data_IF_138439943693
#
_entry.id   IF_138439943693
#
_cell.length_a   1.000
_cell.length_b   1.000
_cell.length_c   1.000
_cell.angle_alpha   90.00
_cell.angle_beta   90.00
_cell.angle_gamma   90.00
#
_symmetry.space_group_name_H-M   'P 1'
#
loop_
_entity.id
_entity.type
_entity.pdbx_description
1 polymer ?
#
# COMPACT_ATOMS: atom_id res chain seq x y z
N UNK A 1 8.06 -17.22 28.14
CA UNK A 1 7.65 -17.33 27.41
C UNK A 1 7.95 -16.83 26.32
N UNK A 2 7.54 -17.38 24.71
CA UNK A 2 7.50 -16.45 23.49
C UNK A 2 7.07 -15.59 23.70
N UNK A 3 7.28 -14.36 22.75
CA UNK A 3 6.55 -13.04 22.83
C UNK A 3 5.72 -13.78 21.40
N UNK A 4 4.57 -13.30 21.25
CA UNK A 4 3.38 -13.38 20.35
C UNK A 4 3.07 -11.81 19.56
N UNK A 5 3.57 -11.82 18.59
CA UNK A 5 3.02 -10.76 17.47
C UNK A 5 1.85 -11.25 16.50
N UNK A 6 0.96 -10.07 16.54
CA UNK A 6 0.04 -10.21 15.61
C UNK A 6 0.58 -8.87 14.24
N UNK A 7 0.22 -9.56 13.13
CA UNK A 7 0.41 -8.88 11.91
C UNK A 7 -1.07 -8.97 11.10
N UNK A 8 -1.68 -7.96 10.86
CA UNK A 8 -2.80 -7.27 10.43
C UNK A 8 -2.55 -7.05 9.14
N UNK A 9 -3.43 -7.99 7.76
CA UNK A 9 -3.37 -7.62 6.22
C UNK A 9 -4.73 -7.43 5.65
N UNK A 10 -4.29 -6.42 4.55
CA UNK A 10 -5.91 -5.91 4.29
C UNK A 10 -5.82 -6.12 2.42
N UNK A 11 -4.92 -5.32 1.68
CA UNK A 11 -4.52 -5.57 0.45
C UNK A 11 -3.69 -6.41 0.27
N UNK A 12 -3.54 -6.73 -0.77
CA UNK A 12 -2.34 -7.93 -0.51
C UNK A 12 -0.47 -7.23 -0.77
N UNK A 13 -0.68 -6.08 -0.95
CA UNK A 13 0.58 -5.27 -0.82
C UNK A 13 0.73 -5.09 0.66
N UNK A 14 -0.41 -4.99 1.83
CA UNK A 14 -0.07 -4.85 3.11
C UNK A 14 0.30 -6.32 3.66
N UNK A 15 -0.46 -7.02 3.05
CA UNK A 15 -0.42 -8.69 3.51
C UNK A 15 0.99 -9.06 2.86
N UNK A 16 1.92 -8.90 1.71
CA UNK A 16 2.77 -9.13 1.89
C UNK A 16 4.24 -8.58 2.43
N UNK A 17 3.91 -7.59 2.81
CA UNK A 17 4.62 -6.30 3.85
C UNK A 17 4.61 -6.67 5.12
N UNK A 18 3.78 -7.17 5.87
CA UNK A 18 3.68 -7.77 6.95
C UNK A 18 4.45 -9.11 6.77
N UNK A 19 4.06 -9.91 6.21
CA UNK A 19 4.95 -10.91 5.65
C UNK A 19 6.54 -11.25 5.67
N UNK A 20 6.47 -10.14 5.41
CA UNK A 20 8.41 -9.76 4.98
C UNK A 20 8.74 -9.84 6.34
N UNK A 21 8.27 -8.58 7.20
CA UNK A 21 8.47 -7.99 8.47
C UNK A 21 8.41 -9.05 9.47
N UNK A 22 7.53 -10.01 9.30
CA UNK A 22 7.38 -11.34 10.30
C UNK A 22 8.73 -12.07 10.01
N UNK A 23 9.36 -12.77 8.82
CA UNK A 23 10.18 -13.09 8.95
C UNK A 23 11.52 -13.02 9.97
N UNK A 24 11.86 -11.76 10.07
CA UNK A 24 12.63 -11.44 11.49
C UNK A 24 12.44 -11.64 12.64
N UNK A 25 11.04 -12.46 12.68
CA UNK A 25 10.47 -12.86 14.27
C UNK A 25 10.56 -14.21 14.13
N UNK A 26 11.86 -15.09 14.28
CA UNK A 26 11.62 -16.06 14.10
C UNK A 26 11.54 -17.23 15.91
N UNK A 27 12.26 -16.03 16.46
CA UNK A 27 12.32 -16.49 17.87
C UNK A 27 10.61 -16.13 18.90
N UNK A 28 9.84 -15.75 17.82
CA UNK A 28 8.43 -15.23 18.58
C UNK A 28 7.38 -16.09 17.93
N UNK A 29 6.43 -16.35 18.11
CA UNK A 29 5.14 -16.51 18.14
C UNK A 29 4.05 -15.51 17.25
N UNK A 30 4.15 -15.53 15.35
CA UNK A 30 4.09 -14.79 14.76
C UNK A 30 2.59 -15.09 14.34
N UNK A 31 1.06 -14.41 14.81
CA UNK A 31 -0.06 -14.75 13.79
C UNK A 31 -0.11 -14.09 13.19
N UNK A 32 -1.05 -14.09 12.02
CA UNK A 32 -1.67 -12.87 10.78
C UNK A 32 -3.20 -13.14 10.67
N UNK A 33 -3.64 -12.03 10.29
CA UNK A 33 -5.51 -11.84 10.45
C UNK A 33 -5.38 -10.92 9.55
N UNK A 34 -6.89 -11.63 8.37
CA UNK A 34 -7.29 -10.31 7.62
C UNK A 34 -7.28 -9.11 8.06
N UNK A 35 -7.31 -7.57 7.33
CA UNK A 35 -7.88 -6.80 8.36
C UNK A 35 -9.29 -6.47 8.78
N UNK A 36 -10.01 -6.61 9.78
CA UNK A 36 -11.26 -6.65 10.34
C UNK A 36 -11.44 -5.04 11.07
N UNK A 37 -12.91 -4.68 11.51
CA UNK A 37 -13.45 -4.06 12.24
C UNK A 37 -14.17 -4.53 13.56
N UNK A 38 -14.54 -4.26 14.78
CA UNK A 38 -15.44 -4.30 15.61
C UNK A 38 -16.46 -2.86 15.75
N UNK A 39 -17.99 -4.00 16.38
CA UNK A 39 -18.94 -3.19 16.40
C UNK A 39 -19.73 -2.47 15.19
N UNK A 40 -20.23 -1.77 15.14
CA UNK A 40 -20.77 -1.59 13.83
C UNK A 40 -20.12 -1.63 12.79
N UNK A 41 -19.62 -1.29 12.24
CA UNK A 41 -18.76 -1.60 11.55
C UNK A 41 -18.70 -3.22 10.78
N UNK A 42 -18.40 -4.05 11.87
CA UNK A 42 -18.10 -5.39 12.09
C UNK A 42 -19.58 -6.30 11.27
N UNK A 43 -20.50 -5.11 11.77
CA UNK A 43 -22.10 -5.58 11.32
C UNK A 43 -22.42 -5.44 9.71
N UNK A 44 -22.12 -4.38 9.64
CA UNK A 44 -21.75 -3.93 8.29
C UNK A 44 -21.29 -4.62 7.12
N UNK A 45 -19.90 -5.41 7.31
CA UNK A 45 -19.46 -6.32 6.88
C UNK A 45 -19.73 -7.66 6.89
N UNK A 46 -20.41 -8.11 7.88
CA UNK A 46 -21.28 -9.26 7.95
C UNK A 46 -22.22 -9.20 7.21
N UNK A 47 -23.05 -8.24 6.96
CA UNK A 47 -24.13 -7.70 5.86
C UNK A 47 -23.76 -7.80 4.31
N UNK A 48 -22.77 -7.90 4.05
CA UNK A 48 -22.09 -7.81 3.01
C UNK A 48 -22.02 -5.75 2.31
N UNK A 49 -22.29 -5.30 3.64
CA UNK A 49 -22.37 -3.77 2.60
C UNK A 49 -20.81 -3.52 2.43
N UNK A 50 -19.68 -3.96 2.88
CA UNK A 50 -18.35 -3.24 2.53
C UNK A 50 -17.34 -4.09 1.90
N UNK A 51 -18.27 -4.85 0.86
CA UNK A 51 -17.08 -6.31 0.02
C UNK A 51 -16.51 -5.19 -0.97
N UNK A 52 -16.31 -4.06 -1.44
CA UNK A 52 -15.71 -2.87 -2.69
C UNK A 52 -14.50 -2.62 -1.14
N UNK A 53 -14.43 -2.50 -0.09
CA UNK A 53 -13.26 -2.48 0.39
C UNK A 53 -12.47 -3.56 1.67
N UNK A 54 -11.11 -3.19 1.92
CA UNK A 54 -10.44 -4.17 2.21
C UNK A 54 -10.62 -4.92 3.72
N UNK A 55 -11.85 -4.91 4.01
CA UNK A 55 -12.67 -5.53 5.51
C UNK A 55 -13.89 -6.59 4.60
N UNK A 56 -13.67 -6.82 3.15
CA UNK A 56 -14.17 -7.82 2.49
C UNK A 56 -14.03 -8.20 1.33
N UNK A 57 -14.70 -8.86 1.14
CA UNK A 57 -14.63 -9.18 -0.56
C UNK A 57 -13.52 -9.77 -1.48
N UNK A 58 -12.84 -9.31 -2.68
CA UNK A 58 -11.83 -9.83 -2.87
C UNK A 58 -10.75 -9.57 -2.48
N UNK A 59 -10.40 -8.66 -1.79
CA UNK A 59 -9.21 -8.15 -1.10
C UNK A 59 -8.94 -9.09 0.53
N UNK A 60 -10.16 -9.30 0.53
CA UNK A 60 -10.16 -10.16 1.89
C UNK A 60 -9.79 -11.99 1.39
N UNK A 61 -10.44 -12.31 0.48
CA UNK A 61 -10.41 -13.51 -0.37
C UNK A 61 -8.79 -13.38 -0.44
N UNK A 62 -7.96 -12.35 -1.08
CA UNK A 62 -6.49 -12.38 -1.73
C UNK A 62 -6.11 -12.99 -0.57
N UNK A 63 -6.08 -12.31 0.51
CA UNK A 63 -5.42 -12.26 1.89
C UNK A 63 -5.54 -13.60 2.52
N UNK A 64 -6.42 -14.00 2.44
CA UNK A 64 -6.95 -15.41 2.93
C UNK A 64 -5.81 -16.51 2.28
N UNK A 65 -5.92 -16.47 0.87
CA UNK A 65 -5.62 -17.03 -0.04
C UNK A 65 -3.90 -17.33 0.38
N UNK A 66 -3.70 -16.08 0.53
CA UNK A 66 -1.90 -15.92 0.20
C UNK A 66 -1.64 -16.49 1.80
N UNK A 67 -2.35 -16.41 2.84
CA UNK A 67 -1.90 -16.67 3.92
C UNK A 67 -1.87 -18.28 4.12
N UNK A 68 -2.87 -18.66 3.55
CA UNK A 68 -2.65 -20.02 3.23
C UNK A 68 -1.66 -21.08 2.41
N UNK A 69 -1.33 -19.99 1.18
CA UNK A 69 -0.58 -20.30 0.43
C UNK A 69 0.91 -20.34 1.18
N UNK A 70 1.70 -19.96 1.81
CA UNK A 70 2.17 -19.46 2.38
C UNK A 70 2.48 -20.08 4.21
N UNK A 71 1.17 -21.29 4.56
CA UNK A 71 1.14 -22.00 6.03
C UNK A 71 0.85 -21.19 7.07
N UNK A 72 0.57 -19.35 6.98
CA UNK A 72 0.82 -19.03 8.15
C UNK A 72 -0.03 -19.04 8.99
N UNK A 73 0.58 -18.90 9.98
CA UNK A 73 -0.82 -18.94 11.83
C UNK A 73 -1.67 -18.32 12.02
N UNK A 74 -3.29 -18.41 11.42
CA UNK A 74 -3.93 -17.30 11.26
C UNK A 74 -4.75 -17.30 12.50
N UNK A 75 -5.15 -16.30 13.41
CA UNK A 75 -5.75 -15.75 14.26
C UNK A 75 -7.30 -14.65 14.08
N UNK A 76 -8.25 -15.10 13.52
CA UNK A 76 -9.37 -14.23 13.00
C UNK A 76 -9.26 -13.28 14.00
N UNK A 77 -9.38 -11.89 13.63
CA UNK A 77 -9.77 -11.02 14.17
C UNK A 77 -8.91 -11.03 15.53
N UNK A 78 -7.87 -11.51 16.07
CA UNK A 78 -6.97 -11.82 16.55
C UNK A 78 -8.05 -11.72 18.50
N UNK A 79 -8.44 -12.88 18.42
CA UNK A 79 -9.38 -13.50 19.21
C UNK A 79 -8.59 -14.47 20.19
N UNK A 80 -7.96 -15.47 19.69
CA UNK A 80 -7.29 -16.63 20.56
C UNK A 80 -6.26 -16.69 21.09
N UNK A 81 -5.50 -14.89 21.21
CA UNK A 81 -4.45 -14.49 21.61
C UNK A 81 -4.69 -13.16 22.30
N UNK A 82 -3.93 -13.07 23.21
CA UNK A 82 -3.14 -11.75 23.95
C UNK A 82 -1.72 -11.45 23.18
N UNK A 83 -1.62 -9.77 23.09
CA UNK A 83 -0.32 -9.85 21.92
C UNK A 83 0.34 -9.09 22.39
N UNK A 84 1.81 -9.10 22.54
CA UNK A 84 2.70 -8.20 22.88
C UNK A 84 3.25 -7.14 21.83
N UNK A 85 2.85 -7.14 20.43
CA UNK A 85 2.90 -6.51 19.35
C UNK A 85 1.57 -6.60 18.27
N UNK A 86 1.50 -5.71 17.73
CA UNK A 86 0.90 -5.66 16.00
C UNK A 86 1.23 -5.28 15.71
N UNK A 87 1.30 -5.10 14.47
CA UNK A 87 1.76 -4.59 13.15
C UNK A 87 0.41 -4.42 12.02
N UNK A 88 0.51 -3.16 11.79
CA UNK A 88 -0.65 -2.39 10.21
C UNK A 88 -0.46 -1.86 9.60
N UNK A 89 -1.20 -1.72 8.56
CA UNK A 89 -0.70 -0.63 7.42
C UNK A 89 -1.92 0.43 7.35
N UNK A 90 -3.02 0.25 8.77
CA UNK A 90 -4.06 1.04 8.55
C UNK A 90 -4.52 1.31 9.97
N UNK A 91 -4.28 2.48 9.62
CA UNK A 91 -5.00 3.46 11.35
C UNK A 91 -6.27 4.02 11.03
N UNK A 92 -6.84 3.78 9.89
CA UNK A 92 -8.38 4.58 9.60
C UNK A 92 -9.15 4.30 10.65
N UNK A 93 -9.16 2.52 11.07
CA UNK A 93 -10.30 1.85 12.04
C UNK A 93 -8.80 1.15 12.61
N UNK A 94 -9.04 1.21 13.84
CA UNK A 94 -8.46 0.42 14.63
C UNK A 94 -9.36 -0.44 15.97
N UNK A 95 -9.23 -1.51 15.33
CA UNK A 95 -10.46 -2.73 16.52
C UNK A 95 -9.94 -2.99 17.81
N UNK A 96 -11.55 -2.48 18.54
CA UNK A 96 -11.36 -2.58 19.73
C UNK A 96 -10.38 -3.44 20.90
N UNK A 97 -10.22 -4.44 20.89
CA UNK A 97 -9.52 -5.78 21.12
C UNK A 97 -8.30 -5.51 21.07
N UNK A 98 -7.60 -4.60 20.27
CA UNK A 98 -6.37 -4.54 19.88
C UNK A 98 -5.53 -3.21 20.67
N UNK A 99 -6.56 -2.50 21.37
CA UNK A 99 -6.15 -0.74 21.29
C UNK A 99 -5.55 -0.74 22.42
N UNK A 100 -5.08 -1.92 23.64
CA UNK A 100 -4.72 -1.68 24.38
C UNK A 100 -3.09 -2.55 24.21
N UNK A 101 -2.70 -2.86 23.22
CA UNK A 101 -1.50 -3.57 22.77
C UNK A 101 -0.77 -2.44 22.09
N UNK A 102 0.59 -2.38 22.24
CA UNK A 102 1.71 -1.92 21.21
C UNK A 102 1.19 -1.73 20.19
N UNK A 103 1.23 -0.55 18.98
CA UNK A 103 0.87 -1.16 17.86
C UNK A 103 2.25 -0.08 16.94
N UNK A 104 2.29 -0.67 15.86
CA UNK A 104 2.88 -0.67 14.63
C UNK A 104 2.83 -0.29 13.47
N UNK A 105 2.51 1.07 13.31
CA UNK A 105 2.19 1.52 11.50
C UNK A 105 3.21 1.27 10.75
N UNK A 106 2.94 0.66 9.87
CA UNK A 106 3.60 0.64 8.51
C UNK A 106 2.97 1.88 7.39
N UNK A 107 3.75 2.58 6.77
CA UNK A 107 3.02 2.94 5.10
C UNK A 107 2.94 2.27 4.52
N UNK A 108 2.07 1.69 3.88
CA UNK A 108 2.13 1.26 2.80
C UNK A 108 2.57 1.57 1.06
N UNK A 109 2.09 2.70 0.83
CA UNK A 109 2.41 3.56 -0.05
C UNK A 109 1.84 5.13 -0.22
N UNK A 110 1.88 5.51 -1.01
CA UNK A 110 1.33 6.51 -1.66
C UNK A 110 -0.21 7.05 -0.83
N UNK A 111 -0.39 8.17 -0.31
CA UNK A 111 -1.27 8.49 0.36
C UNK A 111 -1.91 9.12 -0.59
N UNK A 112 -3.90 9.07 -0.42
CA UNK A 112 -4.40 10.29 -1.25
C UNK A 112 -3.88 11.93 -0.82
N UNK A 113 -4.64 12.57 -1.74
CA UNK A 113 -4.08 14.10 -1.48
C UNK A 113 -5.36 14.50 -0.85
N UNK A 114 -4.90 15.77 0.05
CA UNK A 114 -6.02 15.78 1.19
C UNK A 114 -7.28 16.53 -0.09
N UNK A 115 -8.40 16.51 0.17
CA UNK A 115 -9.28 16.83 -0.54
C UNK A 115 -10.31 17.37 0.30
N UNK A 116 -11.48 17.62 -0.04
CA UNK A 116 -12.78 18.07 0.94
C UNK A 116 -13.18 17.29 2.11
N UNK A 117 -12.82 16.30 1.87
CA UNK A 117 -13.84 15.16 2.87
C UNK A 117 -12.69 14.96 3.73
N UNK A 118 -11.48 15.05 3.42
CA UNK A 118 -10.26 15.24 4.24
C UNK A 118 -10.62 16.42 5.36
N UNK A 119 -10.81 17.43 5.08
CA UNK A 119 -11.32 18.78 5.82
C UNK A 119 -12.53 18.67 6.39
N UNK A 120 -13.86 18.33 6.17
CA UNK A 120 -14.34 18.41 6.76
C UNK A 120 -14.26 17.01 8.38
N UNK A 121 -13.86 15.76 7.80
CA UNK A 121 -13.32 15.07 8.66
C UNK A 121 -12.53 15.59 9.83
N UNK A 122 -11.52 16.32 9.47
CA UNK A 122 -10.84 17.35 10.39
C UNK A 122 -11.58 18.24 11.20
N UNK A 123 -12.31 18.73 10.69
CA UNK A 123 -13.46 20.15 11.29
C UNK A 123 -14.46 19.68 11.91
N UNK A 124 -15.19 18.70 11.68
CA UNK A 124 -16.03 17.95 12.65
C UNK A 124 -15.81 16.55 13.13
N UNK A 125 -14.45 16.40 13.12
CA UNK A 125 -14.12 15.34 13.97
C UNK A 125 -14.90 13.56 13.52
N UNK A 126 -15.29 14.00 11.93
CA UNK A 126 -15.66 12.59 11.40
C UNK A 126 -15.04 11.21 11.56
N UNK A 127 -15.59 10.34 11.22
CA UNK A 127 -14.64 8.73 11.15
C UNK A 127 -13.55 9.26 10.21
N UNK A 128 -12.67 8.70 10.39
CA UNK A 128 -11.55 8.89 9.94
C UNK A 128 -11.37 8.26 8.01
N UNK A 129 -12.15 6.94 8.00
CA UNK A 129 -12.38 6.14 7.14
C UNK A 129 -13.29 6.98 6.07
N UNK A 130 -13.88 7.98 6.41
CA UNK A 130 -14.45 8.86 5.47
C UNK A 130 -13.57 9.35 4.23
N UNK A 131 -12.44 9.95 5.08
CA UNK A 131 -11.06 10.86 4.08
C UNK A 131 -10.34 9.60 3.30
N UNK A 132 -10.67 8.58 3.13
CA UNK A 132 -9.70 7.68 2.86
C UNK A 132 -8.21 7.56 3.50
N UNK A 133 -7.21 7.19 2.80
CA UNK A 133 -5.88 7.38 3.19
C UNK A 133 -5.40 8.77 2.98
N UNK A 134 -5.58 9.76 2.94
CA UNK A 134 -5.16 10.91 3.46
C UNK A 134 -5.34 11.02 4.76
N UNK A 135 -6.33 10.26 5.12
CA UNK A 135 -6.10 10.45 6.75
C UNK A 135 -5.34 9.22 7.55
N UNK A 136 -4.68 8.77 7.16
CA UNK A 136 -3.51 7.69 7.70
C UNK A 136 -2.66 8.42 8.55
N UNK A 137 -2.16 7.65 9.50
CA UNK A 137 -1.22 8.25 10.67
C UNK A 137 -2.07 9.09 11.76
N UNK A 138 -3.16 10.16 11.63
CA UNK A 138 -4.09 10.58 11.92
C UNK A 138 -4.51 10.34 13.20
N UNK A 139 -4.81 8.78 13.25
CA UNK A 139 -5.00 8.29 14.68
C UNK A 139 -4.99 8.82 15.90
N UNK A 140 -3.33 8.85 15.98
CA UNK A 140 -2.36 8.72 17.55
C UNK A 140 -2.81 7.86 17.79
N UNK A 141 -3.55 6.48 17.67
CA UNK A 141 -3.64 5.43 18.18
C UNK A 141 -2.38 3.79 18.37
N UNK A 142 -1.08 4.34 17.79
CA UNK A 142 -0.02 3.60 17.66
C UNK A 142 1.36 4.33 18.02
N UNK A 143 2.08 3.42 18.40
CA UNK A 143 3.47 4.14 19.21
C UNK A 143 4.90 4.08 18.50
N UNK A 144 4.45 3.62 16.96
CA UNK A 144 5.63 3.47 16.38
C UNK A 144 4.87 3.67 14.59
N UNK A 145 5.59 4.86 14.16
CA UNK A 145 5.10 4.71 12.74
C UNK A 145 6.15 4.30 11.55
N UNK A 146 5.96 4.05 10.93
CA UNK A 146 7.53 3.80 9.93
C UNK A 146 7.09 3.93 8.42
N UNK A 147 8.01 5.38 7.94
CA UNK A 147 7.82 6.23 6.71
C UNK A 147 8.58 5.60 5.61
N UNK A 148 7.94 6.18 4.61
CA UNK A 148 8.86 5.56 3.35
C UNK A 148 9.99 6.45 2.76
N UNK A 149 10.04 8.06 3.46
CA UNK A 149 11.09 8.35 3.32
C UNK A 149 11.19 9.72 3.99
N UNK A 150 11.88 10.40 4.20
CA UNK A 150 11.73 11.97 4.80
C UNK A 150 10.89 12.53 4.37
N UNK A 151 11.03 12.74 3.10
CA UNK A 151 9.51 13.51 2.83
C UNK A 151 8.24 13.22 3.43
N UNK A 152 7.94 11.94 3.01
CA UNK A 152 6.71 11.61 3.77
C UNK A 152 6.64 11.35 5.41
N UNK A 153 7.93 11.81 6.22
CA UNK A 153 7.68 12.33 7.41
C UNK A 153 7.59 13.41 7.36
N UNK A 154 7.95 14.75 6.63
CA UNK A 154 7.72 15.96 6.73
C UNK A 154 5.93 15.73 6.51
N UNK A 155 5.50 15.71 5.68
CA UNK A 155 4.49 15.24 5.26
C UNK A 155 3.35 14.90 6.37
N UNK A 156 3.64 13.81 7.30
CA UNK A 156 3.05 13.38 8.48
C UNK A 156 2.78 14.39 9.19
N UNK A 157 3.76 15.12 9.38
CA UNK A 157 4.31 16.06 10.72
C UNK A 157 3.66 17.28 10.25
N UNK A 158 3.42 17.72 9.07
CA UNK A 158 2.42 18.64 8.45
C UNK A 158 1.14 18.33 8.86
N UNK A 159 0.87 17.48 8.69
CA UNK A 159 -0.88 17.08 8.85
C UNK A 159 -1.09 16.63 10.50
N UNK A 160 -0.06 16.75 11.25
CA UNK A 160 -0.34 16.86 12.30
C UNK A 160 0.06 15.63 13.73
N UNK A 161 0.63 14.72 12.47
CA UNK A 161 1.66 13.59 13.47
C UNK A 161 2.77 13.60 13.92
N UNK A 162 2.81 12.90 15.41
CA UNK A 162 3.61 13.45 16.34
C UNK A 162 5.18 13.05 15.68
N UNK A 163 6.09 14.07 15.76
CA UNK A 163 7.70 13.54 15.33
C UNK A 163 8.31 12.38 16.32
N UNK A 164 7.82 12.21 17.49
CA UNK A 164 8.48 10.93 18.27
C UNK A 164 8.11 10.18 17.70
N UNK A 165 6.96 9.78 17.05
CA UNK A 165 6.44 8.51 16.73
C UNK A 165 6.81 8.03 15.28
N UNK A 166 7.34 8.83 14.16
CA UNK A 166 7.46 8.51 12.96
C UNK A 166 9.24 7.94 13.22
N UNK A 167 9.62 6.89 12.55
CA UNK A 167 10.32 6.32 12.39
C UNK A 167 10.94 6.37 10.53
N UNK A 168 12.04 7.20 10.03
CA UNK A 168 12.01 6.45 8.22
C UNK A 168 13.21 5.29 8.07
N UNK A 169 12.55 4.65 7.34
CA UNK A 169 13.06 3.62 7.33
C UNK A 169 13.28 2.97 5.57
N UNK A 170 12.24 3.35 5.06
CA UNK A 170 11.65 3.11 3.48
C UNK A 170 10.56 1.91 4.03
N UNK A 171 9.96 1.30 3.18
CA UNK A 171 8.69 0.27 3.07
C UNK A 171 9.37 -0.76 2.45
N UNK A 172 9.05 -1.98 2.44
CA UNK A 172 9.53 -3.26 2.17
C UNK A 172 8.86 -3.21 0.48
N UNK A 173 7.87 -3.10 -0.02
CA UNK A 173 7.35 -2.94 -1.33
C UNK A 173 7.96 -1.72 -2.44
N UNK A 174 8.78 -0.72 -1.85
CA UNK A 174 9.12 -0.33 -2.67
C UNK A 174 10.52 0.11 -2.37
N UNK A 175 11.39 -0.49 -1.35
CA UNK A 175 13.11 -0.26 -1.19
C UNK A 175 14.09 -0.99 -2.25
N UNK A 176 13.94 -1.65 -3.01
CA UNK A 176 14.69 -2.48 -4.10
C UNK A 176 14.04 -2.32 -5.42
N UNK A 177 13.83 -1.41 -5.93
CA UNK A 177 13.23 -1.45 -7.62
C UNK A 177 14.33 -2.31 -8.23
N UNK A 178 15.56 -2.36 -8.15
CA UNK A 178 16.53 -2.62 -8.98
C UNK A 178 16.58 -4.49 -9.00
N UNK A 179 15.95 -4.96 -8.34
CA UNK A 179 15.73 -6.24 -8.17
C UNK A 179 14.63 -6.55 -9.38
N UNK A 180 13.59 -5.87 -9.87
CA UNK A 180 13.23 -6.03 -10.86
C UNK A 180 13.47 -6.02 -12.26
N UNK A 181 14.87 -5.17 -12.75
CA UNK A 181 15.79 -5.24 -13.15
C UNK A 181 16.11 -7.09 -14.05
N UNK A 182 16.36 -7.81 -13.42
CA UNK A 182 16.32 -9.17 -13.69
C UNK A 182 14.91 -9.63 -14.03
N UNK A 183 14.60 -10.00 -15.33
CA UNK A 183 13.29 -10.26 -15.78
C UNK A 183 13.27 -11.07 -17.04
N UNK A 184 12.18 -12.04 -17.48
CA UNK A 184 12.14 -12.33 -18.98
C UNK A 184 11.30 -11.89 -19.74
N UNK A 185 10.73 -10.28 -19.64
CA UNK A 185 9.53 -9.72 -20.24
C UNK A 185 9.89 -9.46 -21.62
N UNK A 186 9.85 -10.02 -22.59
CA UNK A 186 10.49 -9.93 -23.78
C UNK A 186 10.51 -8.48 -24.78
N UNK A 187 9.77 -7.63 -24.16
CA UNK A 187 10.11 -6.08 -24.65
C UNK A 187 10.74 -5.45 -24.04
N UNK A 188 11.30 -4.88 -24.53
CA UNK A 188 12.41 -3.48 -24.06
C UNK A 188 11.73 -2.02 -25.10
N UNK A 189 12.12 -0.82 -24.35
CA UNK A 189 12.28 0.43 -24.87
C UNK A 189 10.85 1.12 -25.63
N UNK A 190 9.79 0.84 -24.73
CA UNK A 190 8.61 1.26 -25.29
C UNK A 190 8.02 1.89 -23.94
N UNK A 191 6.75 2.81 -24.15
CA UNK A 191 5.50 3.28 -23.90
C UNK A 191 4.70 2.81 -22.43
N UNK A 192 5.30 2.70 -21.57
CA UNK A 192 3.99 2.07 -20.34
C UNK A 192 2.97 2.41 -19.91
N UNK A 193 1.60 2.51 -20.36
CA UNK A 193 0.57 2.74 -19.96
C UNK A 193 0.03 2.20 -18.93
N UNK A 194 0.39 2.59 -17.34
CA UNK A 194 -0.33 1.71 -16.42
C UNK A 194 -1.82 2.71 -16.04
N UNK A 195 -3.32 1.61 -16.27
CA UNK A 195 -4.46 2.51 -15.64
C UNK A 195 -4.90 2.18 -14.60
N UNK A 196 -6.16 2.82 -14.14
CA UNK A 196 -6.12 2.88 -12.80
C UNK A 196 -7.81 2.35 -12.65
N UNK A 197 -8.18 1.71 -12.03
CA UNK A 197 -9.81 1.16 -11.40
C UNK A 197 -10.71 2.64 -10.89
N UNK A 198 -10.54 4.11 -11.15
CA UNK A 198 -11.30 5.14 -10.95
C UNK A 198 -12.16 4.97 -11.15
N UNK A 199 -12.58 4.59 -12.18
CA UNK A 199 -14.02 4.13 -12.61
C UNK A 199 -14.88 3.29 -12.19
N UNK A 200 -14.57 2.27 -11.81
CA UNK A 200 -14.76 1.13 -11.14
C UNK A 200 -15.16 1.45 -9.49
N UNK A 201 -14.16 2.60 -9.00
CA UNK A 201 -14.52 3.69 -7.68
C UNK A 201 -15.09 4.34 -7.09
N UNK A 202 -16.04 4.83 -8.67
CA UNK A 202 -17.12 6.38 -8.82
C UNK A 202 -15.92 6.95 -9.01
N UNK A 203 -14.51 7.22 -9.01
CA UNK A 203 -14.09 8.36 -9.97
C UNK A 203 -14.32 8.74 -10.71
N UNK A 204 -14.28 10.13 -11.64
CA UNK A 204 -14.37 10.58 -12.77
C UNK A 204 -13.01 9.65 -13.66
N UNK A 205 -12.59 9.53 -14.54
CA UNK A 205 -11.88 9.54 -15.56
C UNK A 205 -12.00 9.46 -17.16
N UNK A 206 -11.11 10.46 -17.58
CA UNK A 206 -11.50 11.20 -19.20
C UNK A 206 -10.53 9.38 -19.68
N UNK A 207 -11.12 8.33 -19.81
CA UNK A 207 -10.26 7.13 -20.80
C UNK A 207 -9.24 7.51 -22.14
N UNK A 208 -10.51 8.05 -22.52
CA UNK A 208 -10.48 8.91 -24.54
C UNK A 208 -9.01 9.83 -24.05
N UNK A 209 -8.98 10.46 -23.68
CA UNK A 209 -7.95 11.69 -23.24
C UNK A 209 -6.94 11.39 -22.62
N UNK A 210 -6.70 10.31 -22.10
CA UNK A 210 -5.68 9.44 -21.64
C UNK A 210 -4.78 8.71 -22.66
N UNK A 211 -5.70 7.94 -23.27
CA UNK A 211 -5.15 7.06 -24.17
C UNK A 211 -4.36 8.14 -25.02
N UNK A 212 -5.16 9.07 -25.62
CA UNK A 212 -4.63 10.03 -26.79
C UNK A 212 -2.79 10.72 -25.83
N UNK A 213 -3.03 10.64 -25.00
CA UNK A 213 -2.07 11.60 -24.32
C UNK A 213 -0.44 10.24 -24.34
N UNK A 214 -0.99 9.17 -23.85
CA UNK A 214 -0.22 8.11 -23.99
C UNK A 214 0.37 8.16 -25.49
N UNK A 215 -0.95 7.98 -26.34
CA UNK A 215 -0.12 8.37 -28.17
C UNK A 215 0.79 8.78 -28.49
N UNK A 216 0.50 9.94 -28.10
CA UNK A 216 1.60 11.41 -28.15
C UNK A 216 2.46 12.04 -27.51
N UNK A 217 2.87 11.04 -26.78
CA UNK A 217 3.90 10.56 -25.54
C UNK A 217 4.75 9.35 -26.10
N UNK A 218 4.04 8.60 -26.89
CA UNK A 218 4.68 7.29 -27.20
C UNK A 218 5.42 7.85 -28.86
N UNK A 219 5.04 8.88 -29.60
CA UNK A 219 5.69 9.39 -31.10
C UNK A 219 6.07 7.93 -31.38
N UNK A 220 5.19 7.02 -32.60
CA UNK A 220 5.69 5.95 -32.88
C UNK A 220 6.27 5.14 -32.01
N UNK A 221 6.53 5.01 -31.06
CA UNK A 221 7.13 3.71 -29.79
C UNK A 221 6.06 2.90 -29.68
N UNK A 222 6.74 1.40 -29.41
CA UNK A 222 5.26 0.42 -29.19
C UNK A 222 4.60 0.85 -27.95
N UNK A 223 3.66 1.14 -27.35
CA UNK A 223 2.90 0.84 -26.70
C UNK A 223 2.26 -0.17 -25.76
N UNK A 224 2.74 -0.26 -24.61
CA UNK A 224 2.45 -1.27 -23.81
C UNK A 224 0.95 -0.66 -23.16
N UNK A 225 0.01 -1.34 -22.60
CA UNK A 225 -1.09 -0.95 -21.90
C UNK A 225 -1.11 -1.90 -20.45
N UNK A 226 -0.80 -1.85 -18.95
CA UNK A 226 -0.94 -2.45 -18.27
C UNK A 226 -3.00 -2.31 -17.48
N UNK A 227 -3.34 -3.38 -17.29
CA UNK A 227 -4.63 -2.60 -17.14
C UNK A 227 -4.73 -3.25 -15.42
N UNK A 228 -5.38 -2.14 -14.70
CA UNK A 228 -5.66 -2.41 -13.02
C UNK A 228 -5.97 -3.90 -12.91
N UNK A 229 -6.07 -4.74 -12.12
CA UNK A 229 -6.41 -5.64 -11.60
C UNK A 229 -8.17 -5.67 -11.50
N UNK A 230 -8.39 -4.72 -11.11
CA UNK A 230 -9.90 -4.43 -10.90
C UNK A 230 -10.60 -3.38 -11.95
N UNK A 231 -10.54 -3.38 -12.69
CA UNK A 231 -11.07 -2.70 -14.22
C UNK A 231 -11.44 -3.80 -14.81
N UNK A 232 -12.46 -3.33 -15.16
CA UNK A 232 -13.64 -4.37 -16.52
C UNK A 232 -12.77 -4.03 -17.66
N UNK A 233 -11.90 -5.28 -17.80
CA UNK A 233 -10.87 -5.38 -18.90
C UNK A 233 -11.70 -5.06 -20.52
N UNK A 234 -12.76 -6.10 -20.61
CA UNK A 234 -13.38 -5.90 -21.91
C UNK A 234 -13.58 -4.35 -22.70
N UNK A 235 -14.33 -3.82 -21.65
CA UNK A 235 -14.44 -2.08 -21.97
C UNK A 235 -13.11 -1.61 -22.23
N UNK A 236 -11.82 -1.56 -21.14
CA UNK A 236 -10.45 -0.94 -21.19
C UNK A 236 -10.05 -1.79 -22.56
N UNK A 237 -10.17 -2.78 -22.72
CA UNK A 237 -9.77 -3.31 -23.78
C UNK A 237 -10.14 -2.53 -25.47
N UNK A 238 -11.38 -2.55 -24.97
CA UNK A 238 -11.89 -1.80 -26.54
C UNK A 238 -11.73 -0.47 -26.51
N UNK A 239 -11.75 -0.13 -26.04
CA UNK A 239 -11.22 1.76 -25.62
C UNK A 239 -10.02 1.45 -25.96
N UNK A 240 -9.04 0.64 -25.58
CA UNK A 240 -7.19 1.11 -26.27
C UNK A 240 -7.51 1.01 -27.49
N UNK A 241 -8.26 -0.35 -28.01
CA UNK A 241 -7.93 -0.61 -29.44
C UNK A 241 -8.75 0.38 -30.56
N UNK A 242 -9.63 1.25 -30.02
CA UNK A 242 -10.39 1.58 -30.85
C UNK A 242 -9.32 3.55 -31.06
N UNK A 243 -8.36 3.66 -30.11
CA UNK A 243 -7.81 5.17 -29.60
C UNK A 243 -6.24 4.78 -29.93
N UNK A 244 -5.79 3.72 -29.79
CA UNK A 244 -4.46 3.10 -29.70
C UNK A 244 -4.21 2.07 -30.29
N UNK A 245 -4.64 1.58 -31.88
CA UNK A 245 -4.91 0.92 -32.41
C UNK A 245 -3.34 0.08 -32.64
N UNK A 246 -3.08 -1.48 -32.47
CA UNK A 246 -1.78 -2.03 -32.23
C UNK A 246 -1.18 -1.99 -31.02
N UNK A 247 -1.43 -1.31 -30.23
CA UNK A 247 -0.93 -0.94 -28.66
C UNK A 247 -1.02 -3.04 -28.28
N UNK A 248 -0.19 -3.12 -27.52
CA UNK A 248 -0.49 -4.30 -26.66
C UNK A 248 -0.83 -4.05 -25.02
N UNK A 249 -1.58 -4.79 -24.91
CA UNK A 249 -2.62 -4.82 -23.78
C UNK A 249 -2.63 -6.13 -22.71
N UNK A 250 -1.96 -5.61 -21.19
CA UNK A 250 -1.97 -6.91 -20.66
C UNK A 250 -2.52 -6.83 -19.25
N UNK A 251 -3.48 -7.84 -18.71
CA UNK A 251 -4.46 -8.09 -17.32
C UNK A 251 -3.73 -8.89 -16.24
N UNK A 252 -2.91 -9.73 -16.63
CA UNK A 252 -3.11 -10.62 -15.54
C UNK A 252 -1.35 -10.87 -15.19
N UNK A 253 -0.42 -9.87 -15.75
CA UNK A 253 1.53 -9.60 -15.44
C UNK A 253 1.17 -9.06 -14.62
N UNK A 254 2.64 -9.23 -13.69
CA UNK A 254 3.25 -8.11 -12.46
C UNK A 254 3.49 -7.11 -13.63
N UNK A 255 3.19 -6.17 -12.99
CA UNK A 255 3.43 -4.84 -13.44
C UNK A 255 4.84 -4.22 -13.46
N UNK A 256 6.05 -5.00 -12.47
CA UNK A 256 6.70 -4.55 -11.98
C UNK A 256 7.81 -4.76 -12.82
N UNK A 257 8.29 -6.00 -13.84
CA UNK A 257 9.03 -6.10 -15.17
C UNK A 257 8.76 -5.05 -16.49
N UNK A 258 7.61 -4.71 -16.32
CA UNK A 258 6.64 -3.95 -17.31
C UNK A 258 7.71 -2.59 -17.31
N UNK A 259 7.84 -2.16 -15.95
CA UNK A 259 8.32 -1.20 -15.62
C UNK A 259 9.78 -0.67 -16.06
N UNK A 260 10.14 -1.47 -15.65
CA UNK A 260 11.89 -2.14 -15.15
C UNK A 260 12.42 -1.80 -17.09
N UNK A 261 11.32 -2.48 -17.97
CA UNK A 261 11.67 -2.67 -19.18
C UNK A 261 11.73 -1.30 -20.38
N UNK A 262 10.46 -0.59 -19.64
CA UNK A 262 10.08 0.46 -20.37
C UNK A 262 10.78 1.88 -20.12
N UNK A 263 10.98 2.46 -21.22
CA UNK A 263 11.46 4.09 -21.43
C UNK A 263 10.95 4.72 -20.55
N UNK A 264 9.59 5.08 -20.78
CA UNK A 264 8.62 5.93 -20.27
C UNK A 264 7.82 5.22 -19.71
N UNK A 265 7.07 5.22 -18.39
CA UNK A 265 5.83 5.47 -17.64
C UNK A 265 4.96 6.45 -17.83
N UNK A 266 3.70 5.79 -17.81
CA UNK A 266 2.53 6.67 -18.14
C UNK A 266 1.56 6.61 -17.15
N UNK A 267 1.12 7.28 -16.18
CA UNK A 267 -0.22 6.51 -15.34
C UNK A 267 -1.07 7.75 -14.58
N UNK A 268 -1.89 7.57 -14.43
CA UNK A 268 -3.25 9.05 -13.55
C UNK A 268 -2.51 9.02 -12.20
N UNK A 269 -2.99 8.42 -11.45
CA UNK A 269 -2.38 8.35 -9.48
C UNK A 269 -2.27 7.24 -9.10
N UNK A 270 -1.26 6.74 -8.94
CA UNK A 270 -0.24 5.18 -8.81
C UNK A 270 0.69 5.24 -8.40
N UNK A 271 0.75 4.47 -7.31
CA UNK A 271 2.45 4.25 -6.05
C UNK A 271 2.78 3.53 -7.52
N UNK A 272 3.39 3.19 -8.41
CA UNK A 272 3.95 2.93 -9.52
C UNK A 272 4.96 3.52 -9.99
N UNK A 273 4.90 4.56 -9.87
CA UNK A 273 5.45 6.22 -10.02
C UNK A 273 6.85 5.81 -9.49
N UNK A 274 6.81 5.31 -8.24
CA UNK A 274 7.84 5.41 -7.09
C UNK A 274 9.44 4.16 -7.78
N UNK A 275 8.71 3.14 -8.54
CA UNK A 275 9.26 2.23 -8.84
C UNK A 275 10.22 2.52 -10.39
N UNK A 276 8.84 3.09 -10.79
CA UNK A 276 9.53 4.13 -12.12
C UNK A 276 10.70 4.76 -11.99
N UNK A 277 10.35 6.04 -10.95
CA UNK A 277 11.05 6.67 -10.78
C UNK A 277 12.54 5.95 -10.38
N UNK A 278 12.60 5.34 -9.18
CA UNK A 278 13.41 4.46 -9.01
C UNK A 278 14.35 3.95 -9.93
N UNK A 279 13.88 3.12 -10.69
CA UNK A 279 14.60 2.65 -11.74
C UNK A 279 15.06 4.30 -12.56
N UNK A 280 15.34 5.03 -12.72
CA UNK A 280 15.46 6.24 -13.77
C UNK A 280 14.92 6.53 -15.25
N UNK A 281 13.62 5.54 -15.02
CA UNK A 281 12.54 5.94 -15.93
C UNK A 281 11.83 7.35 -16.09
N UNK A 282 11.90 7.60 -17.18
CA UNK A 282 11.17 8.98 -17.53
C UNK A 282 9.47 8.70 -17.02
N UNK A 283 8.71 9.50 -16.36
CA UNK A 283 7.84 9.59 -15.95
C UNK A 283 6.48 10.45 -16.09
N UNK A 284 5.11 10.59 -16.26
CA UNK A 284 3.89 10.96 -16.36
C UNK A 284 3.27 10.74 -15.66
N UNK A 285 2.82 11.79 -14.99
CA UNK A 285 1.83 11.16 -13.65
C UNK A 285 0.77 12.77 -13.82
N UNK A 286 -0.73 12.50 -13.45
CA UNK A 286 -1.42 13.86 -12.74
C UNK A 286 -0.52 14.36 -11.38
N UNK A 287 0.49 13.86 -10.64
CA UNK A 287 1.01 14.23 -9.56
C UNK A 287 2.33 14.96 -10.20
N UNK A 288 2.26 16.81 -9.38
CA UNK A 288 3.18 17.24 -9.83
C UNK A 288 4.75 16.49 -9.37
N UNK A 289 5.82 16.58 -10.34
CA UNK A 289 7.07 15.97 -10.69
C UNK A 289 7.79 16.46 -8.86
N UNK A 290 7.87 17.82 -8.72
CA UNK A 290 8.32 17.90 -7.64
C UNK A 290 7.80 17.19 -6.31
N UNK A 291 6.77 17.21 -6.05
CA UNK A 291 5.79 16.50 -5.00
C UNK A 291 6.79 15.20 -5.24
N UNK A 292 6.16 14.46 -6.01
CA UNK A 292 7.11 12.95 -6.19
C UNK A 292 8.22 12.68 -5.90
N UNK A 293 9.52 13.78 -6.42
CA UNK A 293 10.81 13.75 -5.97
C UNK A 293 10.95 13.89 -4.64
N UNK A 294 9.99 14.52 -3.38
CA UNK A 294 9.72 14.96 -2.56
C UNK A 294 9.90 13.78 -1.50
N UNK A 295 9.04 12.60 -1.93
CA UNK A 295 7.78 11.99 -1.37
C UNK A 295 8.39 10.28 -1.69
N UNK A 296 9.76 10.13 -3.09
CA UNK A 296 10.26 8.93 -3.28
C UNK A 296 10.84 8.16 -2.02
N UNK A 297 10.61 6.81 -1.99
CA UNK A 297 10.70 6.04 -0.86
C UNK A 297 12.53 5.45 -1.12
N UNK A 298 12.61 5.65 -0.18
CA UNK A 298 13.96 5.22 0.12
C UNK A 298 14.56 4.12 -0.65
N UNK A 299 15.38 3.80 -1.57
CA UNK A 299 16.10 2.58 -1.81
C UNK A 299 17.40 1.97 -1.11
N UNK A 300 17.21 0.83 -0.13
CA UNK A 300 17.60 0.44 0.26
C UNK A 300 18.34 -0.61 0.38
N UNK A 301 18.32 -1.42 -0.90
CA UNK A 301 18.56 -3.22 -1.21
C UNK A 301 17.60 -4.18 -0.65
N UNK A 302 16.34 -3.65 -0.18
CA UNK A 302 15.26 -4.52 0.85
C UNK A 302 15.38 -4.92 1.79
N UNK A 303 16.41 -3.58 2.68
CA UNK A 303 16.79 -4.11 3.84
C UNK A 303 15.61 -2.94 4.59
N UNK A 304 14.48 -2.46 4.61
CA UNK A 304 13.58 -1.83 5.11
C UNK A 304 12.54 -2.76 6.36
N UNK A 305 12.61 -4.14 5.83
CA UNK A 305 11.35 -4.83 6.57
C UNK A 305 12.50 -4.87 7.97
N UNK A 306 13.74 -5.48 7.83
CA UNK A 306 14.74 -5.78 8.63
C UNK A 306 14.79 -4.46 10.16
N UNK A 307 14.97 -3.77 9.19
CA UNK A 307 14.97 -2.32 9.71
C UNK A 307 13.88 -2.27 10.67
N UNK A 308 12.63 -2.35 9.97
CA UNK A 308 11.40 -1.90 10.65
C UNK A 308 11.09 -3.15 12.32
N UNK A 309 11.61 -3.98 11.91
CA UNK A 309 11.92 -5.05 12.66
C UNK A 309 12.54 -4.96 13.86
N UNK A 310 14.21 -4.75 13.46
CA UNK A 310 15.08 -4.24 14.67
C UNK A 310 14.74 -3.49 15.52
N UNK A 311 14.14 -2.29 15.20
CA UNK A 311 13.54 -1.13 15.89
C UNK A 311 12.48 -1.32 16.94
N UNK A 312 11.05 -2.00 16.25
CA UNK A 312 10.10 -2.40 16.90
C UNK A 312 10.94 -3.69 17.94
N UNK A 313 11.64 -4.46 17.47
CA UNK A 313 12.00 -5.17 18.87
C UNK A 313 12.44 -4.52 19.90
N UNK A 314 13.95 -3.25 19.49
CA UNK A 314 14.08 -3.16 20.52
C UNK A 314 12.87 -2.16 21.60
N UNK A 315 11.96 -1.48 20.80
CA UNK A 315 11.34 -0.81 21.28
C UNK A 315 10.30 -1.83 22.61
N UNK A 316 10.00 -2.97 21.69
CA UNK A 316 9.31 -4.13 23.00
C UNK A 316 10.18 -4.58 24.00
N UNK A 317 11.00 -4.41 23.33
CA UNK A 317 12.54 -4.35 25.14
C UNK A 317 12.81 -4.01 25.94
N UNK A 318 12.37 -2.35 25.34
CA UNK A 318 12.56 -0.76 26.06
C UNK A 318 11.00 -0.87 27.00
N UNK A 319 10.78 -1.61 27.87
CA UNK A 319 9.26 -2.19 28.70
C UNK A 319 9.71 -0.90 30.15
N UNK A 320 9.12 0.58 30.08
CA UNK A 320 9.01 1.04 31.13
C UNK A 320 8.35 0.74 32.39
N UNK A 321 7.41 -0.44 32.36
CA UNK A 321 6.92 -1.50 33.28
C UNK A 321 7.38 -2.42 33.55
N UNK A 322 9.15 -2.99 33.23
CA UNK A 322 9.61 -4.06 33.66
C UNK A 322 10.58 -4.09 34.81
N UNK A 323 10.39 -3.07 35.30
CA UNK A 323 11.25 -3.07 36.60
C UNK A 323 10.22 -1.93 37.96
N UNK A 324 8.78 -2.36 37.76
CA UNK A 324 7.72 -2.31 38.84
C UNK A 324 7.33 -4.05 38.78
N UNK A 325 7.90 -4.42 40.26
CA UNK A 325 8.13 -5.42 40.92
C UNK A 325 9.14 -5.31 42.44
#
# INVERSE_FOLDING_TARGET
>A
MRKKILFIGGSLNQTTMMHQISQYYSDCDCYFTPFYATGVIDNLVKKGLLKFTILGGRFREQTENYFNSYNLSIDYQAKNHDYDLVFTCQDLIIPKNIRRNRIVLVQEGMTDPENVFYHMVKLFSLPRWMANTSMTGLSNKYDLFFVASEGYRDLFISKGVDPSKIRVTGIPNFDNAAQFLKNNFPYRNYVLAATSDRRETMNYENRKKFIQKVVRIANGRLIIFKLHPNEYWERATNEINRHAPGALVYTNLSINPLIANCDVLVTIYSTVVYIGMALGKEVYSDFRKEVLQKLTPIQNNGTSAQEIARISRQYLLDDPYAFTF
#
